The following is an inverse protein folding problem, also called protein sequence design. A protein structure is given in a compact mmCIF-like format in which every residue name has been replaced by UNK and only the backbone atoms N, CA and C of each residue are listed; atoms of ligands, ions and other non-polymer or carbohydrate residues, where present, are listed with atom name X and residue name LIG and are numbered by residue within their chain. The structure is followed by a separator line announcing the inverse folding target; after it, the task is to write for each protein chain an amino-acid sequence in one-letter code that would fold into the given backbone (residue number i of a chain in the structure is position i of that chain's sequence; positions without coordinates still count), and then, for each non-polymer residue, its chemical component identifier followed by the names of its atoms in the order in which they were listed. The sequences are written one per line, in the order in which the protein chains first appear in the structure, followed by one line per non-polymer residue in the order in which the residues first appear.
data_IF_945362022422
#
_entry.id   IF_945362022422
#
_cell.length_a   1.000
_cell.length_b   1.000
_cell.length_c   1.000
_cell.angle_alpha   90.00
_cell.angle_beta   90.00
_cell.angle_gamma   90.00
#
_symmetry.space_group_name_H-M   'P 1'
#
loop_
_entity.id
_entity.type
_entity.pdbx_description
1 polymer ?
#
# COMPACT_ATOMS: atom_id res chain seq x y z
N UNK A 1 7.17 -17.19 -8.17
CA UNK A 1 7.07 -15.25 -8.91
C UNK A 1 8.05 -15.33 -9.66
N UNK A 2 9.77 -15.22 -9.52
CA UNK A 2 10.65 -14.91 -10.36
C UNK A 2 10.89 -15.34 -11.72
N UNK A 3 10.49 -16.52 -11.67
CA UNK A 3 10.46 -17.31 -13.39
C UNK A 3 9.61 -16.28 -14.60
N UNK A 4 8.24 -16.09 -13.82
CA UNK A 4 7.06 -15.39 -14.09
C UNK A 4 7.70 -14.20 -14.79
N UNK A 5 7.83 -12.80 -13.44
CA UNK A 5 8.50 -11.98 -13.49
C UNK A 5 10.09 -11.68 -14.88
N UNK A 6 10.68 -12.60 -14.45
CA UNK A 6 11.46 -12.56 -15.85
C UNK A 6 11.34 -12.84 -17.25
N UNK A 7 10.34 -13.90 -17.25
CA UNK A 7 9.76 -13.94 -18.52
C UNK A 7 8.84 -12.73 -19.12
N UNK A 8 7.92 -11.95 -18.73
CA UNK A 8 7.78 -10.83 -18.20
C UNK A 8 8.56 -9.87 -18.62
N UNK A 9 9.19 -9.18 -17.94
CA UNK A 9 9.96 -8.52 -18.05
C UNK A 9 11.20 -8.20 -19.79
N UNK A 10 11.45 -10.01 -20.16
CA UNK A 10 12.06 -10.32 -21.66
C UNK A 10 11.10 -9.56 -22.49
N UNK A 11 9.52 -10.00 -22.63
CA UNK A 11 8.22 -8.85 -23.13
C UNK A 11 7.84 -7.95 -23.19
N UNK A 12 8.69 -7.24 -22.81
CA UNK A 12 8.22 -5.49 -21.68
C UNK A 12 7.31 -5.56 -20.88
N UNK A 13 6.54 -6.48 -20.61
CA UNK A 13 5.36 -6.53 -20.03
C UNK A 13 5.47 -6.19 -18.39
N UNK A 14 4.71 -5.52 -18.10
CA UNK A 14 4.88 -5.19 -16.27
C UNK A 14 4.59 -6.77 -15.36
N UNK A 15 5.96 -6.96 -14.55
CA UNK A 15 6.40 -7.88 -13.56
C UNK A 15 5.48 -7.87 -12.79
N UNK A 16 5.22 -6.71 -12.38
CA UNK A 16 4.19 -6.35 -10.89
C UNK A 16 2.61 -6.70 -11.28
N UNK A 17 2.20 -6.42 -12.57
CA UNK A 17 0.95 -6.54 -13.12
C UNK A 17 0.64 -8.40 -12.65
N UNK A 18 2.13 -8.83 -13.35
CA UNK A 18 2.02 -10.32 -13.71
C UNK A 18 2.08 -11.01 -12.25
N UNK A 19 2.71 -11.14 -11.65
CA UNK A 19 2.91 -11.26 -10.36
C UNK A 19 1.17 -11.26 -9.60
N UNK A 20 0.48 -10.28 -9.24
CA UNK A 20 -0.45 -9.91 -8.67
C UNK A 20 -1.26 -11.03 -9.88
N UNK A 21 -1.65 -10.84 -11.12
CA UNK A 21 -2.53 -11.86 -11.65
C UNK A 21 -2.26 -13.24 -11.49
N UNK A 22 -1.43 -13.74 -11.34
CA UNK A 22 -0.51 -15.30 -10.92
C UNK A 22 -1.33 -15.12 -9.86
N UNK A 23 -0.53 -14.31 -8.91
CA UNK A 23 -1.36 -14.52 -7.17
C UNK A 23 -3.06 -14.80 -7.06
N UNK A 24 -3.74 -13.70 -7.65
CA UNK A 24 -5.06 -14.29 -7.75
C UNK A 24 -5.22 -14.97 -8.35
N UNK A 25 -5.22 -15.59 -9.39
CA UNK A 25 -5.34 -16.87 -10.41
C UNK A 25 -5.01 -17.96 -9.39
N UNK A 26 -3.61 -18.27 -8.77
CA UNK A 26 -3.85 -19.17 -8.29
C UNK A 26 -4.68 -19.78 -6.70
N UNK A 27 -4.99 -18.29 -6.24
CA UNK A 27 -5.52 -18.79 -4.78
C UNK A 27 -7.00 -18.76 -5.44
N UNK A 28 -7.71 -18.23 -6.64
CA UNK A 28 -8.88 -18.27 -6.84
C UNK A 28 -8.98 -20.24 -7.60
N UNK A 29 -8.04 -20.86 -8.24
CA UNK A 29 -7.89 -21.75 -9.09
C UNK A 29 -7.70 -23.23 -8.02
N UNK A 30 -6.70 -23.03 -7.03
CA UNK A 30 -6.19 -24.13 -6.02
C UNK A 30 -6.95 -24.01 -4.84
N UNK A 31 -7.18 -22.84 -4.04
CA UNK A 31 -7.58 -22.37 -3.16
C UNK A 31 -6.68 -23.45 -2.05
N UNK A 32 -5.64 -23.43 -2.46
CA UNK A 32 -4.50 -23.61 -1.31
C UNK A 32 -4.06 -22.28 -0.52
N UNK A 33 -4.67 -22.41 0.64
CA UNK A 33 -4.54 -21.73 2.09
C UNK A 33 -2.78 -21.76 2.57
N UNK A 34 -2.34 -22.67 2.32
CA UNK A 34 -1.34 -23.35 3.39
C UNK A 34 0.07 -22.40 2.60
N UNK A 35 0.09 -22.95 1.06
CA UNK A 35 1.41 -22.32 0.42
C UNK A 35 1.21 -20.73 0.37
N UNK A 36 -0.10 -20.54 0.28
CA UNK A 36 -0.44 -18.80 0.12
C UNK A 36 -0.15 -18.18 1.77
N UNK A 37 -0.21 -18.92 2.48
CA UNK A 37 0.13 -18.13 4.27
C UNK A 37 1.98 -18.59 4.31
N UNK A 38 2.44 -19.61 3.43
CA UNK A 38 3.86 -19.62 3.53
C UNK A 38 4.38 -18.09 3.01
N UNK A 39 4.14 -18.33 1.45
CA UNK A 39 4.51 -17.13 1.01
C UNK A 39 4.26 -15.73 1.92
N UNK A 40 2.94 -15.47 2.74
CA UNK A 40 2.80 -14.56 2.83
C UNK A 40 3.36 -14.41 4.72
N UNK A 41 3.85 -14.90 4.87
CA UNK A 41 5.19 -15.10 6.32
C UNK A 41 6.18 -14.58 5.42
N UNK A 42 6.38 -14.58 4.49
CA UNK A 42 7.52 -13.88 3.91
C UNK A 42 7.52 -12.39 3.93
N UNK A 43 6.14 -11.77 3.51
CA UNK A 43 5.89 -10.08 3.48
C UNK A 43 6.68 -9.21 4.41
N UNK A 44 6.75 -9.80 6.17
CA UNK A 44 6.91 -8.79 6.83
C UNK A 44 8.09 -8.82 6.88
N UNK A 45 9.14 -9.24 6.52
CA UNK A 45 11.05 -9.25 6.28
C UNK A 45 11.25 -8.36 5.33
N UNK A 46 10.25 -8.48 3.80
CA UNK A 46 10.63 -7.83 2.91
C UNK A 46 10.05 -6.20 3.16
N UNK A 47 8.85 -6.39 3.69
CA UNK A 47 8.83 -4.49 3.69
C UNK A 47 8.98 -3.86 4.90
N UNK A 48 9.86 -4.68 6.09
CA UNK A 48 10.79 -4.11 7.02
C UNK A 48 11.81 -3.75 6.10
N UNK A 49 12.49 -4.55 5.59
CA UNK A 49 13.81 -3.85 4.52
C UNK A 49 13.26 -2.58 3.64
N UNK A 50 12.12 -3.01 3.13
CA UNK A 50 11.28 -2.10 2.10
C UNK A 50 11.43 -0.55 3.54
N UNK A 51 11.38 -0.61 4.13
CA UNK A 51 10.58 0.68 4.80
C UNK A 51 12.15 1.36 5.30
N UNK A 52 12.80 0.24 5.51
CA UNK A 52 14.28 0.99 6.17
C UNK A 52 15.20 1.42 5.08
N UNK A 53 15.31 1.09 3.73
CA UNK A 53 15.65 1.51 2.55
C UNK A 53 15.31 2.65 2.34
N UNK A 54 13.82 2.77 2.46
CA UNK A 54 12.95 3.94 2.16
C UNK A 54 13.23 5.19 2.98
N UNK A 55 13.65 4.39 4.58
CA UNK A 55 13.66 5.99 5.47
C UNK A 55 15.18 6.00 4.94
N UNK A 56 16.28 5.00 4.84
CA UNK A 56 17.56 5.69 4.54
C UNK A 56 17.61 6.49 3.23
N UNK A 57 16.95 6.14 2.25
CA UNK A 57 16.81 7.60 0.97
C UNK A 57 16.26 8.19 1.43
N UNK A 58 15.76 8.24 2.08
CA UNK A 58 14.82 10.02 2.60
C UNK A 58 15.53 11.32 3.01
N UNK A 59 15.62 11.70 1.70
CA UNK A 59 16.64 13.30 1.48
C UNK A 59 15.93 14.07 2.04
N UNK A 60 16.39 14.61 3.77
CA UNK A 60 15.99 15.46 4.68
C UNK A 60 15.71 16.60 3.13
N UNK A 61 16.62 17.18 2.86
CA UNK A 61 17.21 18.29 2.23
C UNK A 61 16.17 18.35 1.14
N UNK A 62 16.22 17.15 0.32
CA UNK A 62 15.67 17.02 -1.12
C UNK A 62 13.70 17.85 -0.56
N UNK A 63 13.51 17.02 0.64
CA UNK A 63 11.99 17.33 1.06
C UNK A 63 11.86 18.94 1.64
N UNK A 64 12.96 19.19 1.78
CA UNK A 64 12.41 21.03 1.67
C UNK A 64 13.14 21.71 0.64
N UNK A 65 13.44 21.64 -0.05
CA UNK A 65 14.07 22.03 -1.27
C UNK A 65 12.84 21.49 -2.40
N UNK A 66 12.19 20.59 -2.70
CA UNK A 66 10.99 19.95 -3.50
C UNK A 66 10.00 20.07 -2.48
N UNK A 67 10.08 20.73 -1.48
CA UNK A 67 8.75 20.80 -0.54
C UNK A 67 6.90 21.13 -1.14
N UNK A 68 7.50 22.61 -1.53
CA UNK A 68 6.16 22.73 -2.65
C UNK A 68 5.70 21.84 -3.49
N UNK A 69 6.48 21.54 -4.22
CA UNK A 69 6.26 20.80 -5.29
C UNK A 69 5.93 19.11 -4.46
N UNK A 70 6.21 18.56 -3.62
CA UNK A 70 6.37 17.21 -3.58
C UNK A 70 5.03 17.27 -2.36
N UNK A 71 4.80 18.41 -1.83
CA UNK A 71 3.45 18.71 -0.73
C UNK A 71 2.26 18.57 -2.41
N UNK A 72 2.47 19.62 -3.11
CA UNK A 72 1.63 19.99 -4.26
C UNK A 72 0.61 18.33 -4.76
N UNK A 73 2.17 17.68 -5.23
CA UNK A 73 1.87 15.90 -5.67
C UNK A 73 1.04 15.59 -4.94
N UNK A 74 1.48 16.18 -3.68
CA UNK A 74 0.73 15.24 -2.39
C UNK A 74 -0.99 14.82 -2.40
N UNK A 75 -1.27 16.40 -2.17
CA UNK A 75 -2.61 16.88 -1.79
C UNK A 75 -2.87 16.46 -3.21
N UNK A 76 -3.17 16.70 -4.98
CA UNK A 76 -3.62 16.35 -5.58
C UNK A 76 -3.31 14.69 -6.01
N UNK A 77 -2.72 13.96 -5.49
CA UNK A 77 -2.84 12.81 -5.42
C UNK A 77 -3.85 12.20 -4.00
N UNK A 78 -3.89 12.81 -3.41
CA UNK A 78 -4.80 12.54 -2.19
C UNK A 78 -6.62 12.71 -2.70
N UNK A 79 -6.51 13.96 -3.07
CA UNK A 79 -7.66 14.24 -4.01
C UNK A 79 -8.56 13.42 -5.23
N UNK A 80 -7.00 13.01 -6.28
CA UNK A 80 -7.64 12.52 -7.37
C UNK A 80 -8.04 10.85 -6.99
N UNK A 81 -7.46 10.92 -6.03
CA UNK A 81 -7.95 8.89 -5.86
C UNK A 81 -9.03 9.36 -4.77
N UNK A 82 -9.06 10.09 -3.61
CA UNK A 82 -10.50 10.37 -3.42
C UNK A 82 -11.97 10.39 -3.98
N UNK A 83 -11.99 11.67 -5.33
CA UNK A 83 -12.48 11.68 -6.12
C UNK A 83 -12.97 10.43 -6.83
N UNK A 84 -11.87 9.96 -7.39
CA UNK A 84 -11.91 8.46 -8.36
C UNK A 84 -12.55 7.87 -7.74
N UNK A 85 -12.62 7.69 -6.36
CA UNK A 85 -12.63 6.44 -6.03
C UNK A 85 -14.46 6.63 -5.78
N UNK A 86 -14.92 7.79 -5.13
CA UNK A 86 -15.87 8.25 -4.62
C UNK A 86 -16.92 8.18 -6.31
N UNK A 87 -16.56 8.92 -7.27
CA UNK A 87 -16.98 8.53 -8.68
C UNK A 87 -17.31 7.18 -9.37
N UNK A 88 -16.46 6.27 -8.89
CA UNK A 88 -16.12 5.25 -9.27
C UNK A 88 -17.17 4.05 -8.68
N UNK A 89 -17.08 4.64 -7.24
CA UNK A 89 -18.44 3.85 -6.16
C UNK A 89 -19.73 4.19 -6.92
N UNK A 90 -19.99 5.75 -7.19
CA UNK A 90 -20.85 6.21 -7.54
C UNK A 90 -22.02 5.36 -8.96
N UNK A 91 -21.11 5.31 -10.00
CA UNK A 91 -21.10 5.06 -11.44
C UNK A 91 -20.98 3.54 -11.46
N UNK A 92 -21.01 2.72 -10.57
CA UNK A 92 -21.58 1.15 -9.71
C UNK A 92 -22.44 1.04 -8.77
N UNK A 93 -23.01 1.72 -8.51
CA UNK A 93 -23.55 1.88 -7.47
C UNK A 93 -23.73 1.38 -6.24
N UNK A 94 -22.46 1.43 -5.47
CA UNK A 94 -21.77 0.64 -4.24
C UNK A 94 -22.82 1.42 -3.07
N UNK A 95 -23.09 1.32 -2.26
CA UNK A 95 -23.30 1.94 -0.26
C UNK A 95 -22.74 3.15 -0.73
N UNK A 96 -23.59 3.98 0.18
CA UNK A 96 -23.13 5.30 0.23
C UNK A 96 -21.60 5.49 1.16
N UNK A 97 -21.80 4.21 2.22
CA UNK A 97 -20.58 4.33 3.07
C UNK A 97 -19.31 3.92 2.46
N UNK A 98 -19.45 3.11 1.36
CA UNK A 98 -18.58 2.86 0.55
C UNK A 98 -17.91 3.80 -0.23
N UNK A 99 -18.48 4.63 -0.80
CA UNK A 99 -18.63 5.56 -1.65
C UNK A 99 -17.80 6.72 -0.61
N UNK A 100 -18.21 7.49 0.69
CA UNK A 100 -17.52 8.10 1.17
C UNK A 100 -15.99 7.42 2.17
N UNK A 101 -16.04 6.44 2.30
CA UNK A 101 -14.79 5.79 3.14
C UNK A 101 -13.85 5.46 2.58
N UNK A 102 -14.25 4.25 1.24
CA UNK A 102 -12.74 4.15 0.64
C UNK A 102 -11.66 4.64 -0.22
N UNK A 103 -12.03 5.86 -0.12
CA UNK A 103 -11.30 6.89 -0.67
C UNK A 103 -9.52 7.11 0.40
N UNK A 104 -10.65 6.83 1.58
CA UNK A 104 -9.62 7.03 2.41
C UNK A 104 -8.28 5.86 2.91
N UNK A 105 -9.01 4.53 2.35
CA UNK A 105 -8.32 3.25 2.41
C UNK A 105 -7.24 3.10 1.39
N UNK A 106 -7.61 3.87 -0.07
CA UNK A 106 -6.61 4.45 -1.02
C UNK A 106 -5.87 4.87 -0.84
N UNK A 107 -5.78 5.84 0.09
CA UNK A 107 -4.40 6.83 0.17
C UNK A 107 -2.99 5.83 0.86
N UNK A 108 -2.70 4.89 1.76
CA UNK A 108 -1.39 4.63 1.70
C UNK A 108 -0.83 3.60 0.72
N UNK A 109 -0.11 4.09 -0.19
CA UNK A 109 0.21 3.14 -1.80
C UNK A 109 1.35 4.09 -1.50
N UNK A 110 2.42 3.52 -1.15
CA UNK A 110 3.94 3.81 -1.40
C UNK A 110 4.76 2.97 -2.24
N UNK A 111 4.31 1.39 -1.77
CA UNK A 111 5.61 0.56 -2.33
C UNK A 111 5.99 0.41 -3.39
N UNK A 112 4.47 0.05 -4.58
CA UNK A 112 4.39 0.25 -6.18
C UNK A 112 4.71 1.22 -6.91
N UNK A 113 4.98 2.62 -6.31
CA UNK A 113 5.13 3.98 -6.49
C UNK A 113 6.72 4.18 -6.07
N UNK A 114 7.48 4.07 -5.58
CA UNK A 114 8.67 4.21 -5.54
C UNK A 114 9.59 2.61 -6.15
N UNK A 115 8.65 1.71 -6.64
CA UNK A 115 9.58 0.60 -7.22
C UNK A 115 9.65 1.51 -9.04
N UNK A 116 8.12 1.64 -8.93
CA UNK A 116 8.12 2.32 -10.22
C UNK A 116 8.84 3.80 -10.41
N UNK A 117 9.51 4.92 -9.32
CA UNK A 117 10.76 5.61 -9.78
C UNK A 117 11.40 5.27 -9.94
N UNK A 118 12.32 4.38 -8.72
CA UNK A 118 13.51 3.69 -9.46
C UNK A 118 13.46 3.16 -10.84
N UNK A 119 12.44 2.42 -11.42
CA UNK A 119 12.55 1.94 -12.77
C UNK A 119 12.73 3.37 -13.85
N UNK A 120 11.68 4.43 -13.40
CA UNK A 120 11.70 5.42 -14.56
C UNK A 120 12.97 6.12 -14.19
N UNK A 121 14.00 6.89 -13.07
CA UNK A 121 14.80 6.92 -12.96
C UNK A 121 16.19 6.10 -13.84
N UNK A 122 15.75 4.94 -14.48
CA UNK A 122 16.92 4.47 -15.28
C UNK A 122 16.72 4.82 -16.66
N UNK A 123 15.44 5.01 -16.90
CA UNK A 123 14.42 5.20 -18.16
C UNK A 123 14.49 6.69 -18.61
N UNK A 124 14.92 7.28 -17.69
CA UNK A 124 14.55 9.26 -17.70
C UNK A 124 16.22 9.78 -18.17
N UNK A 125 15.85 11.02 -18.60
CA UNK A 125 17.16 11.83 -17.93
C UNK A 125 17.68 11.62 -16.87
N UNK A 126 18.79 12.18 -16.71
CA UNK A 126 19.55 11.50 -15.19
C UNK A 126 18.83 13.18 -13.44
N UNK A 127 18.69 14.61 -14.42
CA UNK A 127 18.41 15.67 -14.15
C UNK A 127 16.38 14.96 -13.37
N UNK A 128 15.77 14.60 -14.60
CA UNK A 128 14.15 14.46 -14.46
C UNK A 128 13.81 13.52 -13.73
N UNK A 129 14.80 12.10 -13.99
CA UNK A 129 14.77 10.81 -13.13
C UNK A 129 15.49 11.23 -11.50
N UNK A 130 15.96 11.54 -11.36
CA UNK A 130 16.63 12.02 -9.71
C UNK A 130 15.52 13.15 -9.75
N UNK A 131 14.59 13.99 -10.01
CA UNK A 131 14.05 14.79 -9.73
C UNK A 131 12.49 14.38 -8.98
N UNK A 132 12.09 13.26 -10.28
CA UNK A 132 11.19 12.34 -9.94
C UNK A 132 11.48 11.28 -8.86
N UNK A 133 12.25 10.67 -8.43
CA UNK A 133 12.59 9.93 -7.57
C UNK A 133 12.37 10.73 -6.36
N UNK A 134 13.11 11.66 -6.30
CA UNK A 134 12.86 12.76 -4.95
C UNK A 134 11.45 12.97 -4.56
N UNK A 135 11.02 13.58 -5.51
CA UNK A 135 9.48 13.57 -5.37
C UNK A 135 8.42 12.66 -4.90
N UNK A 136 9.44 11.24 -6.01
CA UNK A 136 7.85 10.54 -5.43
C UNK A 136 8.55 9.72 -3.89
N UNK A 137 9.82 9.94 -3.41
CA UNK A 137 10.02 9.17 -1.87
C UNK A 137 9.98 10.35 -1.21
N UNK A 138 9.93 11.69 -1.27
CA UNK A 138 9.37 12.67 -0.17
C UNK A 138 7.93 12.68 -0.11
N UNK A 139 6.80 12.43 -1.11
CA UNK A 139 5.33 12.31 -0.95
C UNK A 139 4.87 10.88 -0.54
N UNK A 140 5.89 9.69 -1.19
CA UNK A 140 5.54 7.96 0.07
C UNK A 140 5.65 8.53 1.22
N UNK A 141 6.84 8.95 1.82
CA UNK A 141 7.10 9.06 3.51
C UNK A 141 6.03 9.79 4.07
N UNK A 142 5.06 10.53 3.78
CA UNK A 142 4.21 11.57 3.91
C UNK A 142 2.70 10.63 3.89
N UNK A 143 2.99 9.93 3.28
CA UNK A 143 1.86 8.71 2.62
C UNK A 143 1.80 7.68 3.80
N UNK A 144 3.17 6.97 4.22
CA UNK A 144 3.32 6.37 5.40
C UNK A 144 2.92 6.45 6.62
N UNK A 145 3.40 7.83 6.89
CA UNK A 145 2.61 8.36 8.04
C UNK A 145 1.25 8.42 8.65
N UNK A 146 0.60 9.33 7.07
CA UNK A 146 -0.89 9.57 7.21
C UNK A 146 -1.51 8.10 7.08
N UNK A 147 -0.91 7.09 5.64
CA UNK A 147 -2.26 6.04 5.47
C UNK A 147 -2.25 5.13 6.29
N UNK A 148 -1.59 4.45 7.17
CA UNK A 148 -2.27 3.42 8.50
C UNK A 148 -3.63 4.61 8.80
N UNK A 149 -3.46 5.90 9.23
CA UNK A 149 -4.20 6.20 10.19
C UNK A 149 -5.44 6.34 9.35
N UNK A 150 -5.36 6.64 8.27
CA UNK A 150 -6.33 6.67 7.17
C UNK A 150 -7.16 5.31 6.58
N UNK A 151 -6.36 4.50 6.26
CA UNK A 151 -7.06 3.27 6.30
C UNK A 151 -7.63 2.60 7.85
N UNK A 152 -6.93 3.11 8.70
CA UNK A 152 -7.86 2.40 10.21
C UNK A 152 -8.90 3.33 10.47
N UNK A 153 -8.82 4.45 10.30
CA UNK A 153 -10.61 5.66 9.59
C UNK A 153 -11.43 4.74 8.97
N UNK A 154 -10.82 4.47 7.92
CA UNK A 154 -11.81 4.10 6.85
C UNK A 154 -12.67 3.15 6.90
N UNK A 155 -11.96 1.73 7.88
CA UNK A 155 -12.91 0.64 8.35
C UNK A 155 -13.41 1.02 9.53
N UNK A 156 -13.17 1.82 10.67
CA UNK A 156 -13.85 2.19 11.72
C UNK A 156 -15.14 3.43 10.85
N UNK A 157 -15.03 3.75 10.20
CA UNK A 157 -16.28 5.32 9.84
C UNK A 157 -17.11 4.39 9.02
N UNK A 158 -17.09 2.86 7.83
CA UNK A 158 -17.59 2.05 7.63
C UNK A 158 -18.08 1.38 8.35
N UNK A 159 -17.84 1.36 9.52
CA UNK A 159 -18.33 0.07 10.65
C UNK A 159 -18.19 -1.39 10.61
N UNK A 160 -17.05 -1.36 9.26
CA UNK A 160 -16.80 -2.68 9.16
C UNK A 160 -15.92 -3.87 10.44
N UNK A 161 -14.99 -2.49 10.75
CA UNK A 161 -14.57 -3.02 12.28
C UNK A 161 -15.36 -2.52 13.71
N UNK A 162 -16.26 -3.05 14.26
CA UNK A 162 -17.19 -2.92 15.71
C UNK A 162 -15.79 -2.26 16.42
N UNK A 163 -16.14 -1.49 17.75
CA UNK A 163 -14.83 -1.57 18.39
C UNK A 163 -15.54 -2.82 19.60
N UNK A 164 -14.78 -3.64 19.61
CA UNK A 164 -14.88 -4.71 20.56
C UNK A 164 -14.24 -3.97 22.08
N UNK A 165 -14.75 -3.49 22.61
CA UNK A 165 -14.70 -3.14 24.34
C UNK A 165 -13.57 -3.71 24.36
N UNK A 166 -11.96 -3.37 24.79
CA UNK A 166 -10.84 -3.82 25.17
C UNK A 166 -11.66 -4.53 26.63
N UNK A 167 -11.84 -5.94 26.78
CA UNK A 167 -12.22 -6.41 28.53
C UNK A 167 -11.12 -6.15 28.92
N UNK A 168 -10.76 -5.41 29.71
CA UNK A 168 -9.77 -5.97 30.81
C UNK A 168 -8.81 -7.37 31.10
N UNK A 169 -8.01 -7.51 31.45
CA UNK A 169 -7.34 -8.84 31.66
C UNK A 169 -8.04 -9.49 33.05
N UNK A 170 -8.59 -8.38 34.06
CA UNK A 170 -9.80 -8.70 34.78
C UNK A 170 -10.43 -10.04 34.88
N UNK A 171 -10.93 -10.69 33.71
CA UNK A 171 -12.03 -12.03 33.40
C UNK A 171 -11.04 -13.16 33.11
N UNK A 172 -9.94 -13.28 33.24
CA UNK A 172 -9.08 -14.94 33.58
C UNK A 172 -9.58 -15.90 34.07
N UNK A 173 -10.60 -16.76 34.36
CA UNK A 173 -10.68 -17.75 35.28
C UNK A 173 -10.17 -18.41 34.64
N UNK A 174 -9.28 -19.18 34.91
CA UNK A 174 -8.46 -20.53 34.30
C UNK A 174 -9.72 -21.54 34.41
N UNK A 175 -10.42 -22.30 33.69
CA UNK A 175 -11.07 -23.64 33.66
C UNK A 175 -9.71 -24.64 33.44
N UNK A 176 -10.54 -25.30 34.41
CA UNK A 176 -9.78 -26.87 34.76
C UNK A 176 -8.50 -27.31 35.42
N UNK A 177 -9.04 -27.48 36.44
CA UNK A 177 -8.03 -28.22 37.75
C UNK A 177 -9.21 -29.34 37.57
N UNK A 178 -9.30 -30.39 37.06
CA UNK A 178 -9.71 -31.68 37.43
C UNK A 178 -9.64 -32.79 37.82
N UNK A 179 -9.58 -33.31 38.90
CA UNK A 179 -8.58 -34.69 39.69
C UNK A 179 -8.89 -35.85 38.25
#
# INVERSE_FOLDING_TARGET
MLGISGICAFFQLSPLLSCMVFGATYMNVTNDKKLFKQVNHFTPPVMSMFFIISGMNLNVTALRTAGIIGVSYFLIRIIGKYAGAYIGCSITGMPVVMKRYIGLALIPQAGVAIGLAFLGQRMLPADIGSLLLTIILSSSVLYELIGPACAKMSFFLSGTIKREVIKSVEDYQPAHAVK
#
